data_IF_164885264383
#
_entry.id   IF_164885264383
#
_cell.length_a   1.000
_cell.length_b   1.000
_cell.length_c   1.000
_cell.angle_alpha   90.00
_cell.angle_beta   90.00
_cell.angle_gamma   90.00
#
_symmetry.space_group_name_H-M   'P 1'
#
loop_
_entity.id
_entity.type
_entity.pdbx_description
1 polymer ?
#
# COMPACT_ATOMS: atom_id res chain seq x y z
N UNK A 1 11.51 1.14 32.21
CA UNK A 1 10.72 1.83 31.29
C UNK A 1 11.34 1.00 29.75
N UNK A 2 10.73 0.79 28.73
CA UNK A 2 11.84 0.45 27.47
C UNK A 2 11.21 1.76 26.60
N UNK A 3 12.16 2.09 26.02
CA UNK A 3 11.92 3.83 24.98
C UNK A 3 13.28 3.16 23.59
N UNK A 4 12.04 3.73 22.59
CA UNK A 4 12.60 3.17 21.48
C UNK A 4 13.50 3.95 20.49
N UNK A 5 14.50 4.20 20.61
CA UNK A 5 15.10 5.56 19.66
C UNK A 5 15.94 5.12 18.61
N UNK A 6 15.31 4.33 17.96
CA UNK A 6 15.66 3.66 16.53
C UNK A 6 15.02 3.71 15.49
N UNK A 7 14.35 4.88 15.33
CA UNK A 7 13.97 4.98 13.84
C UNK A 7 14.31 5.00 12.93
N UNK A 8 15.71 5.19 13.23
CA UNK A 8 16.14 5.00 11.41
C UNK A 8 16.31 3.66 10.52
N UNK A 9 16.32 3.02 11.94
CA UNK A 9 16.33 1.15 11.23
C UNK A 9 14.75 0.82 10.79
N UNK A 10 14.08 1.26 11.47
CA UNK A 10 12.44 0.77 11.21
C UNK A 10 11.41 1.75 11.96
N UNK A 11 10.31 1.64 11.63
CA UNK A 11 9.65 1.90 12.82
C UNK A 11 7.75 1.85 13.09
N UNK A 12 7.42 1.30 14.05
CA UNK A 12 5.87 1.22 14.27
C UNK A 12 5.31 1.47 12.92
N UNK A 13 4.27 0.40 12.50
CA UNK A 13 3.45 1.00 11.24
C UNK A 13 2.30 1.57 11.85
N UNK A 14 1.87 2.85 11.41
CA UNK A 14 0.63 3.32 11.28
C UNK A 14 -0.77 2.49 11.84
N UNK A 15 -1.38 2.79 12.94
CA UNK A 15 -2.47 2.08 12.95
C UNK A 15 -3.24 1.87 11.93
N UNK A 16 -3.53 2.92 10.87
CA UNK A 16 -4.18 2.98 10.07
C UNK A 16 -3.73 1.94 8.30
N UNK A 17 -1.90 2.04 8.49
CA UNK A 17 -1.48 1.06 7.85
C UNK A 17 -1.61 -0.27 8.44
N UNK A 18 -1.68 -0.84 9.63
CA UNK A 18 -1.96 -2.16 9.70
C UNK A 18 -3.46 -2.96 9.31
N UNK A 19 -4.39 -1.64 9.69
CA UNK A 19 -5.94 -1.76 9.15
C UNK A 19 -6.05 -2.11 7.88
N UNK A 20 -5.31 -1.11 6.75
CA UNK A 20 -5.53 -1.36 5.20
C UNK A 20 -4.16 -2.72 4.88
N UNK A 21 -3.10 -3.46 5.48
CA UNK A 21 -2.84 -3.91 4.91
C UNK A 21 -3.56 -5.66 5.46
N UNK A 22 -4.76 -5.33 6.63
CA UNK A 22 -5.17 -6.31 7.02
C UNK A 22 -6.37 -6.75 6.02
N UNK A 23 -6.83 -5.65 5.60
CA UNK A 23 -8.14 -5.30 4.71
C UNK A 23 -7.36 -5.57 3.14
N UNK A 24 -6.54 -5.64 2.62
CA UNK A 24 -5.96 -5.86 1.41
C UNK A 24 -5.69 -7.52 1.68
N UNK A 25 -5.35 -8.15 2.63
CA UNK A 25 -5.14 -9.41 2.52
C UNK A 25 -6.40 -10.40 2.69
N UNK A 26 -7.18 -10.07 3.96
CA UNK A 26 -8.53 -10.74 3.52
C UNK A 26 -9.34 -10.33 2.54
N UNK A 27 -9.92 -9.30 2.52
CA UNK A 27 -10.85 -8.96 1.61
C UNK A 27 -10.46 -8.53 0.02
N UNK A 28 -9.48 -8.11 -0.16
CA UNK A 28 -8.90 -7.97 -1.67
C UNK A 28 -7.59 -8.58 -2.01
N UNK A 29 -8.13 -10.18 -1.71
CA UNK A 29 -6.96 -11.05 -2.17
C UNK A 29 -6.85 -11.52 -3.86
N UNK A 30 -7.60 -10.81 -4.38
CA UNK A 30 -7.74 -11.15 -5.59
C UNK A 30 -5.77 -10.76 -6.45
N UNK A 31 -5.65 -11.29 -7.77
CA UNK A 31 -4.52 -10.94 -8.28
C UNK A 31 -5.17 -9.90 -9.21
N UNK A 32 -4.16 -8.63 -9.14
CA UNK A 32 -4.52 -7.86 -9.83
C UNK A 32 -4.27 -7.91 -11.64
N UNK A 33 -3.65 -9.12 -11.69
CA UNK A 33 -3.47 -9.01 -13.20
C UNK A 33 -4.60 -9.99 -13.87
N UNK A 34 -5.70 -10.37 -12.76
CA UNK A 34 -6.94 -11.10 -13.43
C UNK A 34 -7.84 -9.93 -13.90
N UNK A 35 -8.80 -10.34 -15.57
CA UNK A 35 -9.76 -9.53 -15.74
C UNK A 35 -11.21 -9.96 -14.67
N UNK A 36 -11.23 -10.80 -13.78
CA UNK A 36 -12.18 -10.91 -13.14
C UNK A 36 -13.14 -10.01 -12.10
N UNK A 37 -14.11 -10.52 -11.41
CA UNK A 37 -14.12 -8.80 -10.42
C UNK A 37 -13.34 -9.10 -9.09
N UNK A 38 -12.74 -10.42 -8.77
CA UNK A 38 -11.80 -10.28 -7.74
C UNK A 38 -10.36 -9.52 -8.06
N UNK A 39 -9.78 -9.78 -9.32
CA UNK A 39 -8.76 -9.33 -10.07
C UNK A 39 -8.83 -7.56 -10.00
N UNK A 40 -10.10 -6.88 -10.34
CA UNK A 40 -10.42 -5.66 -10.69
C UNK A 40 -10.35 -4.99 -9.65
N UNK A 41 -10.89 -5.73 -7.93
CA UNK A 41 -10.86 -5.13 -7.12
C UNK A 41 -9.61 -4.21 -6.92
N UNK A 42 -9.00 -6.17 -6.64
CA UNK A 42 -7.06 -5.81 -6.52
C UNK A 42 -6.34 -4.57 -7.05
N UNK A 43 -6.58 -4.26 -8.41
CA UNK A 43 -6.12 -3.75 -9.16
C UNK A 43 -6.49 -2.53 -9.02
N UNK A 44 -8.06 -1.86 -8.69
CA UNK A 44 -8.48 -0.63 -7.87
C UNK A 44 -7.72 0.08 -6.88
N UNK A 45 -7.45 -0.85 -6.05
CA UNK A 45 -6.98 -0.66 -4.57
C UNK A 45 -5.25 -0.20 -5.25
N UNK A 46 -4.76 -1.05 -5.50
CA UNK A 46 -2.89 -0.36 -6.11
C UNK A 46 -3.23 0.42 -6.92
N UNK A 47 -4.17 0.93 -7.48
CA UNK A 47 -4.27 2.19 -8.60
C UNK A 47 -4.66 3.42 -7.80
N UNK A 48 -5.27 3.34 -6.35
CA UNK A 48 -5.40 4.28 -5.57
C UNK A 48 -4.70 4.94 -4.88
N UNK A 49 -3.46 3.37 -4.24
CA UNK A 49 -2.36 3.72 -3.74
C UNK A 49 -1.42 4.12 -4.41
N UNK A 50 -1.41 4.02 -5.86
CA UNK A 50 -0.33 4.80 -6.77
C UNK A 50 -0.31 6.52 -6.67
N UNK A 51 -1.90 6.52 -7.07
CA UNK A 51 -2.61 8.01 -7.29
C UNK A 51 -2.40 8.59 -6.01
N UNK A 52 -2.44 8.30 -4.88
CA UNK A 52 -2.06 9.16 -3.40
C UNK A 52 -1.00 9.06 -3.62
N UNK A 53 0.12 8.07 -3.57
CA UNK A 53 1.75 8.90 -3.62
C UNK A 53 2.40 9.83 -4.92
N UNK A 54 1.29 9.44 -5.78
CA UNK A 54 2.17 10.62 -6.86
C UNK A 54 1.81 11.65 -6.44
N UNK A 55 0.40 12.14 -5.51
CA UNK A 55 0.03 13.13 -5.34
C UNK A 55 0.90 13.56 -3.94
N UNK A 56 0.92 13.09 -3.56
CA UNK A 56 2.17 13.10 -2.33
C UNK A 56 3.42 13.65 -2.79
N UNK A 57 4.19 13.01 -3.61
CA UNK A 57 5.55 13.36 -4.19
C UNK A 57 5.50 14.44 -5.41
N UNK A 58 4.37 14.97 -5.43
CA UNK A 58 3.90 16.26 -6.69
C UNK A 58 4.44 15.07 -8.55
N UNK A 59 3.96 14.24 -8.38
CA UNK A 59 4.50 13.37 -9.39
C UNK A 59 3.31 12.59 -10.42
N UNK A 60 3.34 12.38 -11.65
CA UNK A 60 2.47 11.52 -12.23
C UNK A 60 2.15 10.32 -11.98
N UNK A 61 1.31 9.47 -11.67
CA UNK A 61 0.71 8.06 -11.42
C UNK A 61 1.36 7.38 -12.10
N UNK A 62 1.98 7.14 -13.00
CA UNK A 62 2.53 6.61 -14.54
C UNK A 62 4.24 6.43 -14.02
N UNK A 63 4.74 7.57 -13.01
CA UNK A 63 6.34 7.42 -12.39
C UNK A 63 6.22 6.62 -11.33
N UNK A 64 5.14 6.09 -10.61
CA UNK A 64 5.15 5.58 -9.32
C UNK A 64 5.44 4.06 -9.47
N UNK A 65 6.88 3.40 -9.42
CA UNK A 65 7.06 1.70 -9.11
C UNK A 65 7.02 1.69 -8.09
N UNK A 66 6.02 0.56 -7.62
CA UNK A 66 6.36 -0.51 -6.48
C UNK A 66 7.63 -1.42 -6.48
N UNK A 67 8.17 -1.38 -5.21
CA UNK A 67 9.01 -2.50 -5.61
C UNK A 67 9.36 -2.94 -3.96
N UNK A 68 9.86 -4.29 -3.17
CA UNK A 68 9.85 -4.58 -2.02
C UNK A 68 10.56 -3.55 -0.80
N UNK A 69 10.84 -2.49 -1.18
CA UNK A 69 11.44 -1.55 -0.41
C UNK A 69 13.12 -1.41 -1.09
#
# INVERSE_FOLDING_TARGET
MRVYFDYNATTPLAPQAAEAVTTATRDLFGNASSVHHFGQQAKAALDEARSAIASLVHADPSEIVFTSG
#
